data_IF_896634824515
#
_entry.id   IF_896634824515
#
_cell.length_a   1.000
_cell.length_b   1.000
_cell.length_c   1.000
_cell.angle_alpha   90.00
_cell.angle_beta   90.00
_cell.angle_gamma   90.00
#
_symmetry.space_group_name_H-M   'P 1'
#
loop_
_entity.id
_entity.type
_entity.pdbx_description
1 polymer ?
#
# COMPACT_ATOMS: atom_id res chain seq x y z
N UNK A 1 -4.81 -8.25 24.06
CA UNK A 1 -5.97 -8.44 23.01
C UNK A 1 -5.35 -8.43 21.08
N UNK A 2 -6.30 -8.66 20.20
CA UNK A 2 -5.94 -8.54 18.97
C UNK A 2 -6.10 -7.03 18.64
N UNK A 3 -4.92 -7.01 17.15
CA UNK A 3 -5.12 -5.70 16.52
C UNK A 3 -6.11 -5.41 15.74
N UNK A 4 -7.09 -4.47 15.93
CA UNK A 4 -7.63 -4.08 14.76
C UNK A 4 -7.14 -2.86 13.82
N UNK A 5 -6.75 -3.69 12.38
CA UNK A 5 -5.80 -3.49 11.53
C UNK A 5 -6.65 -3.07 10.08
N UNK A 6 -6.67 -1.54 9.67
CA UNK A 6 -6.73 -0.89 8.33
C UNK A 6 -5.86 -0.53 7.64
N UNK A 7 -6.02 -0.65 6.44
CA UNK A 7 -5.19 -0.91 5.18
C UNK A 7 -5.78 -0.45 3.80
N UNK A 8 -5.34 -0.06 3.32
CA UNK A 8 -6.18 0.78 2.10
C UNK A 8 -4.76 0.71 0.81
N UNK A 9 -5.50 0.56 -0.43
CA UNK A 9 -4.29 0.57 -1.49
C UNK A 9 -5.14 0.68 -2.98
N UNK A 10 -4.45 2.30 -3.39
CA UNK A 10 -5.42 2.87 -4.65
C UNK A 10 -5.42 1.54 -6.03
N UNK A 11 -6.29 1.45 -6.56
CA UNK A 11 -6.49 1.04 -7.89
C UNK A 11 -6.09 1.55 -8.60
N UNK A 12 -4.69 1.56 -9.18
CA UNK A 12 -3.94 2.64 -9.99
C UNK A 12 -3.67 1.23 -10.71
N UNK A 13 -3.94 -0.39 -10.96
CA UNK A 13 -3.06 -1.57 -12.07
C UNK A 13 -2.01 -1.44 -11.54
N UNK A 14 -1.60 -2.43 -12.42
CA UNK A 14 -0.22 -2.90 -12.29
C UNK A 14 1.14 -3.47 -11.50
N UNK A 15 -0.02 -3.64 -10.20
CA UNK A 15 1.11 -3.99 -8.95
C UNK A 15 1.94 -4.33 -9.14
N UNK A 16 3.17 -3.38 -8.84
CA UNK A 16 4.49 -4.64 -8.55
C UNK A 16 5.05 -5.10 -7.62
N UNK A 17 6.87 -5.27 -7.62
CA UNK A 17 7.29 -5.84 -6.48
C UNK A 17 7.48 -4.71 -5.30
N UNK A 18 7.51 -3.85 -6.01
CA UNK A 18 7.41 -2.52 -5.07
C UNK A 18 6.14 -2.94 -3.80
N UNK A 19 5.06 -2.79 -4.62
CA UNK A 19 4.08 -2.66 -3.64
C UNK A 19 4.05 -4.29 -3.19
N UNK A 20 4.22 -5.10 -3.66
CA UNK A 20 4.18 -6.33 -2.90
C UNK A 20 5.07 -5.99 -1.68
N UNK A 21 6.44 -6.08 -1.60
CA UNK A 21 7.39 -6.10 -0.66
C UNK A 21 7.30 -4.87 0.37
N UNK A 22 6.50 -3.66 -0.17
CA UNK A 22 6.15 -2.39 0.58
C UNK A 22 5.31 -2.42 1.59
N UNK A 23 4.19 -3.37 1.01
CA UNK A 23 2.74 -3.24 1.54
C UNK A 23 2.01 -4.78 1.62
N UNK A 24 1.88 -5.57 0.21
CA UNK A 24 1.11 -6.39 0.28
C UNK A 24 1.55 -7.86 1.23
N UNK A 25 2.42 -7.62 1.20
CA UNK A 25 3.29 -8.56 1.84
C UNK A 25 3.39 -9.08 3.32
N UNK A 26 3.22 -7.81 4.13
CA UNK A 26 2.85 -7.78 5.12
C UNK A 26 1.23 -7.54 5.74
N UNK A 27 0.82 -7.22 4.61
CA UNK A 27 -0.65 -7.33 4.91
C UNK A 27 -1.27 -8.90 4.79
N UNK A 28 -0.55 -9.84 4.23
CA UNK A 28 -0.63 -11.41 4.39
C UNK A 28 -0.02 -11.94 5.75
N UNK A 29 0.93 -11.16 6.57
CA UNK A 29 1.51 -11.29 7.49
C UNK A 29 0.73 -10.94 8.40
N UNK A 30 0.04 -10.19 8.58
CA UNK A 30 -0.82 -9.65 9.37
C UNK A 30 -2.19 -10.57 9.58
N UNK A 31 -2.70 -10.73 8.18
CA UNK A 31 -4.08 -11.41 8.02
C UNK A 31 -3.51 -12.80 8.74
N UNK A 32 -2.62 -13.70 8.28
CA UNK A 32 -2.15 -14.80 8.96
C UNK A 32 -2.55 -14.79 10.49
N UNK A 33 -2.12 -13.77 11.21
CA UNK A 33 -1.93 -13.49 12.67
C UNK A 33 -3.52 -13.38 12.91
N UNK A 34 -3.80 -14.76 13.89
CA UNK A 34 -5.38 -14.99 13.68
C UNK A 34 -6.03 -14.19 15.08
N UNK A 35 -5.07 -13.57 15.91
CA UNK A 35 -5.41 -12.49 16.87
C UNK A 35 -6.00 -11.20 16.07
N UNK A 36 -5.60 -10.97 14.73
CA UNK A 36 -6.15 -9.46 14.41
C UNK A 36 -7.26 -9.36 13.55
N UNK A 37 -8.00 -8.43 13.62
CA UNK A 37 -9.02 -8.03 12.56
C UNK A 37 -8.55 -7.53 11.62
N UNK A 38 -8.60 -7.59 10.23
CA UNK A 38 -7.95 -6.89 9.12
C UNK A 38 -8.94 -6.18 8.37
N UNK A 39 -8.92 -5.39 7.54
CA UNK A 39 -9.52 -4.95 6.50
C UNK A 39 -9.11 -4.11 5.80
N UNK A 40 -9.27 -4.43 4.54
CA UNK A 40 -8.39 -4.43 3.13
C UNK A 40 -9.00 -3.46 2.56
N UNK A 41 -8.86 -2.15 2.25
CA UNK A 41 -9.93 -1.34 1.73
C UNK A 41 -8.77 -0.99 -0.08
N UNK A 42 -9.86 -0.80 -1.15
CA UNK A 42 -9.47 -0.86 -2.14
C UNK A 42 -9.94 0.82 -2.48
N UNK A 43 -9.33 1.91 -2.13
CA UNK A 43 -9.08 2.88 -2.12
C UNK A 43 -9.79 3.92 -3.04
N UNK A 44 -10.77 3.78 -3.95
CA UNK A 44 -11.02 4.07 -5.26
C UNK A 44 -11.09 5.54 -5.02
N UNK A 45 -11.98 6.41 -3.95
CA UNK A 45 -12.27 7.39 -3.98
C UNK A 45 -10.70 7.85 -3.96
N UNK A 46 -9.91 7.74 -3.25
CA UNK A 46 -8.64 8.54 -3.45
C UNK A 46 -8.06 8.07 -4.61
N UNK A 47 -8.33 7.38 -5.70
CA UNK A 47 -7.66 7.37 -7.06
C UNK A 47 -8.13 8.37 -8.04
N UNK A 48 -9.86 9.02 -7.85
CA UNK A 48 -10.38 10.35 -8.77
C UNK A 48 -9.84 11.47 -8.12
N UNK A 49 -8.92 11.49 -7.07
CA UNK A 49 -8.21 12.70 -7.17
C UNK A 49 -7.40 13.18 -8.35
N UNK A 50 -7.11 12.26 -9.25
CA UNK A 50 -6.60 12.50 -10.43
C UNK A 50 -7.47 12.14 -11.20
N UNK A 51 -7.32 12.65 -12.67
CA UNK A 51 -8.38 11.94 -13.58
C UNK A 51 -8.00 10.52 -13.66
N UNK A 52 -9.06 9.50 -13.82
CA UNK A 52 -9.27 8.49 -14.25
C UNK A 52 -9.88 7.93 -15.36
N UNK A 53 -10.06 6.84 -16.53
CA UNK A 53 -10.66 6.00 -17.09
C UNK A 53 -11.67 5.22 -16.23
N UNK A 54 -13.07 5.49 -16.16
CA UNK A 54 -14.13 4.74 -15.12
C UNK A 54 -13.83 2.86 -16.33
N UNK A 55 -13.58 2.79 -16.99
CA UNK A 55 -13.25 1.16 -17.34
C UNK A 55 -12.25 0.44 -16.88
N UNK A 56 -11.27 1.35 -16.82
CA UNK A 56 -9.45 1.57 -16.34
C UNK A 56 -9.89 1.05 -14.66
N UNK A 57 -10.85 1.87 -13.94
CA UNK A 57 -10.59 2.44 -12.83
C UNK A 57 -11.43 0.94 -12.27
N UNK A 58 -12.37 0.19 -12.99
CA UNK A 58 -13.11 -0.71 -12.58
C UNK A 58 -12.41 -2.14 -12.49
N UNK A 59 -11.66 -2.27 -13.67
CA UNK A 59 -10.26 -3.13 -13.71
C UNK A 59 -9.89 -3.48 -13.17
N UNK A 60 -8.66 -2.16 -13.10
CA UNK A 60 -7.76 -1.83 -11.57
C UNK A 60 -8.59 -2.35 -10.16
N UNK A 61 -9.85 -2.28 -9.81
CA UNK A 61 -10.49 -2.52 -8.51
C UNK A 61 -10.16 -4.03 -8.53
N UNK A 62 -10.96 -4.57 -9.38
CA UNK A 62 -10.96 -5.92 -9.43
C UNK A 62 -9.45 -6.58 -9.34
N UNK A 63 -8.62 -6.02 -10.25
CA UNK A 63 -7.20 -6.70 -9.71
C UNK A 63 -6.35 -6.49 -8.78
N UNK A 64 -6.82 -5.58 -8.25
CA UNK A 64 -6.04 -4.93 -6.27
C UNK A 64 -6.48 -6.26 -5.63
N UNK A 65 -8.15 -6.75 -6.06
CA UNK A 65 -8.65 -7.40 -5.20
C UNK A 65 -8.24 -9.31 -5.43
N UNK A 66 -8.19 -9.22 -6.36
CA UNK A 66 -7.58 -10.40 -7.33
C UNK A 66 -5.99 -10.90 -6.32
N UNK A 67 -5.15 -9.40 -6.73
CA UNK A 67 -3.77 -9.20 -5.64
C UNK A 67 -3.81 -9.48 -4.74
N UNK A 68 -4.70 -8.99 -4.05
CA UNK A 68 -4.81 -9.31 -2.35
C UNK A 68 -5.17 -11.00 -2.36
N UNK A 69 -6.07 -11.32 -2.83
CA UNK A 69 -6.34 -13.19 -3.10
C UNK A 69 -5.05 -13.55 -2.96
N UNK A 70 -4.69 -13.69 -4.53
CA UNK A 70 -3.53 -14.59 -5.03
C UNK A 70 -1.99 -14.26 -4.00
N UNK A 71 -1.96 -13.21 -3.57
CA UNK A 71 -1.00 -12.85 -2.58
C UNK A 71 -0.99 -13.84 -1.00
N UNK A 72 -1.88 -14.08 -0.56
CA UNK A 72 -2.53 -14.86 0.48
C UNK A 72 -3.73 -14.45 1.35
N UNK A 73 -4.06 -13.33 0.95
CA UNK A 73 -4.97 -12.53 2.28
C UNK A 73 -6.30 -13.77 2.04
N UNK A 74 -6.60 -13.61 2.65
CA UNK A 74 -8.08 -14.91 3.28
C UNK A 74 -9.10 -13.97 2.91
N UNK A 75 -9.91 -13.81 2.36
CA UNK A 75 -11.41 -13.33 2.26
C UNK A 75 -12.55 -13.49 3.06
N UNK A 76 -12.48 -15.17 3.85
CA UNK A 76 -13.11 -15.17 4.90
C UNK A 76 -12.86 -14.86 6.24
N UNK A 77 -11.90 -14.42 6.37
CA UNK A 77 -10.93 -13.57 7.77
C UNK A 77 -10.90 -12.47 7.88
N UNK A 78 -10.84 -12.05 6.60
CA UNK A 78 -10.17 -10.19 6.48
C UNK A 78 -11.88 -9.79 5.68
N UNK A 79 -12.00 -8.09 5.94
CA UNK A 79 -13.21 -7.15 5.50
C UNK A 79 -12.21 -6.77 3.91
N UNK A 80 -12.95 -7.42 2.81
CA UNK A 80 -12.60 -6.96 1.67
C UNK A 80 -12.87 -6.31 0.82
N UNK A 81 -12.68 -4.95 0.61
CA UNK A 81 -14.19 -3.89 -0.13
C UNK A 81 -13.65 -2.64 -0.64
N UNK A 82 -14.21 -1.99 -1.65
CA UNK A 82 -13.89 -0.73 -2.48
C UNK A 82 -14.53 0.19 -1.32
N UNK A 83 -14.15 1.26 -1.49
CA UNK A 83 -14.18 2.26 -0.51
C UNK A 83 -15.43 3.13 -1.26
N UNK A 84 -15.37 3.09 -2.24
CA UNK A 84 -16.54 4.11 -3.09
C UNK A 84 -18.33 3.28 -2.40
N UNK A 85 -17.85 1.99 -2.40
CA UNK A 85 -19.06 1.55 -2.33
C UNK A 85 -20.08 1.47 -0.74
N UNK A 86 -18.79 2.16 0.07
CA UNK A 86 -19.72 2.77 1.70
C UNK A 86 -19.89 4.02 1.79
N UNK A 87 -20.97 4.75 1.48
CA UNK A 87 -21.38 5.81 1.60
C UNK A 87 -20.51 6.38 3.10
N UNK A 88 -20.47 5.83 3.90
CA UNK A 88 -19.85 6.60 5.16
C UNK A 88 -18.81 6.92 4.75
N UNK A 89 -17.75 6.85 4.16
CA UNK A 89 -16.32 7.39 3.96
C UNK A 89 -16.39 8.81 3.20
N UNK A 90 -17.01 8.98 2.82
CA UNK A 90 -17.55 10.30 2.08
C UNK A 90 -18.33 11.67 3.28
N UNK A 91 -19.58 10.83 3.56
CA UNK A 91 -20.04 11.55 4.84
C UNK A 91 -19.02 12.26 5.76
N UNK A 92 -18.45 10.96 6.36
CA UNK A 92 -17.03 10.99 7.28
C UNK A 92 -16.57 12.09 7.04
N UNK A 93 -16.03 11.91 5.70
CA UNK A 93 -15.00 12.78 5.52
C UNK A 93 -15.16 14.29 5.40
N UNK A 94 -16.56 14.95 5.22
CA UNK A 94 -17.29 15.93 5.57
C UNK A 94 -17.31 16.12 6.66
N UNK A 95 -17.86 15.82 7.46
CA UNK A 95 -17.83 15.94 9.20
C UNK A 95 -16.33 15.90 9.79
N UNK A 96 -15.10 15.46 8.87
CA UNK A 96 -13.74 15.73 9.79
C UNK A 96 -13.54 17.05 9.07
N UNK A 97 -13.44 17.28 7.83
CA UNK A 97 -13.30 18.44 7.27
C UNK A 97 -13.46 19.54 7.86
N UNK A 98 -14.89 19.83 8.93
CA UNK A 98 -15.62 20.54 9.98
C UNK A 98 -14.48 21.07 10.79
N UNK A 99 -13.90 19.81 11.06
CA UNK A 99 -13.05 19.84 12.30
C UNK A 99 -11.68 19.96 11.96
N UNK A 100 -10.72 19.40 11.47
CA UNK A 100 -9.63 20.06 10.47
C UNK A 100 -9.16 20.89 10.65
N UNK A 101 -8.47 21.25 10.51
CA UNK A 101 -7.54 22.80 10.41
C UNK A 101 -6.63 22.93 9.18
N UNK A 102 -6.87 24.36 9.06
CA UNK A 102 -6.47 24.40 7.27
C UNK A 102 -4.79 24.51 7.34
N UNK A 103 -4.41 25.29 8.53
CA UNK A 103 -2.74 25.04 8.63
C UNK A 103 -2.49 23.53 9.03
N UNK A 104 -3.09 22.73 9.13
CA UNK A 104 -2.30 21.16 9.23
C UNK A 104 -2.35 20.71 7.78
N UNK A 105 -3.47 20.74 7.50
CA UNK A 105 -3.11 20.19 5.91
C UNK A 105 -2.30 21.15 4.87
N UNK A 106 -1.84 22.42 4.78
CA UNK A 106 -1.42 23.40 4.47
C UNK A 106 0.53 22.80 4.46
N UNK A 107 0.73 22.08 5.58
CA UNK A 107 1.80 21.44 5.87
C UNK A 107 2.22 20.04 5.09
N UNK A 108 1.27 19.33 4.67
CA UNK A 108 1.21 18.32 4.53
C UNK A 108 2.47 18.24 2.81
N UNK A 109 3.33 17.47 3.20
CA UNK A 109 4.60 17.67 1.98
C UNK A 109 3.47 16.64 0.98
N UNK A 110 3.04 16.07 1.06
CA UNK A 110 2.36 14.81 -0.64
C UNK A 110 1.55 16.25 -1.18
N UNK A 111 0.59 17.22 -0.47
CA UNK A 111 0.73 17.72 -1.31
C UNK A 111 1.01 18.82 -2.13
N UNK A 112 2.11 19.12 -1.60
CA UNK A 112 3.62 19.65 -2.31
C UNK A 112 3.74 19.40 -3.25
N UNK A 113 4.16 18.59 -3.22
CA UNK A 113 4.72 17.26 -4.75
C UNK A 113 3.76 16.73 -5.89
N UNK A 114 2.86 16.37 -5.73
CA UNK A 114 2.01 15.96 -6.22
C UNK A 114 1.07 17.35 -7.32
N UNK A 115 0.92 18.83 -6.52
CA UNK A 115 0.17 19.82 -7.39
C UNK A 115 1.62 20.31 -7.85
N UNK A 116 3.02 19.95 -7.98
CA UNK A 116 3.79 20.74 -8.29
C UNK A 116 3.81 22.14 -8.27
N UNK A 117 4.48 22.61 -9.32
CA UNK A 117 4.29 24.17 -9.85
C UNK A 117 3.27 25.20 -10.13
N UNK A 118 2.09 23.96 -10.24
CA UNK A 118 0.68 24.51 -10.85
C UNK A 118 -0.26 23.91 -9.78
N UNK A 119 -0.08 24.98 -8.72
CA UNK A 119 -1.27 25.05 -7.00
C UNK A 119 -2.39 25.12 -7.82
N UNK A 120 -2.83 26.03 -8.77
CA UNK A 120 -4.32 26.09 -9.00
C UNK A 120 -4.93 25.47 -9.54
N UNK A 121 -4.28 24.59 -10.72
CA UNK A 121 -4.86 23.49 -11.17
C UNK A 121 -5.04 22.09 -10.56
N UNK A 122 -4.60 22.12 -9.55
CA UNK A 122 -4.80 20.89 -8.23
C UNK A 122 -6.24 20.93 -7.73
N UNK A 123 -7.24 19.91 -7.88
CA UNK A 123 -8.19 19.79 -7.38
C UNK A 123 -8.15 20.08 -5.81
N UNK A 124 -9.32 20.25 -5.23
CA UNK A 124 -9.76 20.63 -4.12
C UNK A 124 -9.52 19.11 -2.72
N UNK A 125 -10.35 18.04 -4.00
CA UNK A 125 -9.92 16.44 -3.59
C UNK A 125 -8.50 16.08 -3.19
N UNK A 126 -7.41 16.79 -3.90
CA UNK A 126 -6.12 16.63 -3.84
C UNK A 126 -5.57 17.26 -2.46
N UNK A 127 -6.11 18.06 -1.78
CA UNK A 127 -5.69 19.35 -1.20
C UNK A 127 -6.13 18.40 0.50
N UNK A 128 -7.73 17.79 0.36
CA UNK A 128 -8.44 17.33 1.24
C UNK A 128 -8.07 15.63 1.42
N UNK A 129 -7.50 15.29 0.71
CA UNK A 129 -7.52 13.76 0.32
C UNK A 129 -6.70 13.03 2.16
N UNK A 130 -6.23 13.65 2.92
CA UNK A 130 -5.37 13.68 4.02
C UNK A 130 -6.85 13.69 5.55
N UNK A 131 -7.59 14.72 4.92
CA UNK A 131 -8.84 14.22 5.90
C UNK A 131 -9.88 13.00 5.57
N UNK A 132 -10.11 12.25 3.88
CA UNK A 132 -10.61 11.20 3.69
C UNK A 132 -9.79 9.88 4.23
N UNK A 133 -8.49 10.05 4.64
CA UNK A 133 -7.97 8.79 4.91
C UNK A 133 -7.60 8.93 6.66
N UNK A 134 -7.91 10.05 7.06
CA UNK A 134 -8.52 10.12 8.58
C UNK A 134 -9.86 8.90 8.81
N UNK A 135 -10.97 9.79 7.64
CA UNK A 135 -12.01 9.12 7.40
C UNK A 135 -11.89 7.86 7.72
N UNK A 136 -10.93 7.04 7.00
CA UNK A 136 -11.23 5.73 6.33
C UNK A 136 -10.59 4.91 7.42
N UNK A 137 -9.82 5.42 8.43
CA UNK A 137 -9.31 4.58 9.78
C UNK A 137 -10.37 4.95 10.72
N UNK A 138 -10.96 6.61 11.28
CA UNK A 138 -11.85 6.40 12.54
C UNK A 138 -13.04 6.13 12.01
N UNK A 139 -13.58 5.76 11.11
CA UNK A 139 -15.18 4.92 10.55
C UNK A 139 -14.77 3.26 11.34
N UNK A 140 -13.53 2.99 11.30
CA UNK A 140 -13.21 1.90 11.22
C UNK A 140 -12.96 1.23 13.00
N UNK A 141 -12.55 2.07 14.05
CA UNK A 141 -12.20 2.18 14.81
C UNK A 141 -10.59 1.14 14.91
N UNK A 142 -10.18 1.51 14.16
CA UNK A 142 -8.72 1.23 13.71
C UNK A 142 -7.82 1.31 14.67
N UNK A 143 -7.03 0.88 15.59
CA UNK A 143 -6.04 0.60 16.43
C UNK A 143 -4.54 0.87 15.96
N UNK A 144 -4.65 -0.15 14.42
CA UNK A 144 -3.49 0.24 14.07
C UNK A 144 -3.31 0.12 12.52
N UNK A 145 -2.54 1.01 11.89
CA UNK A 145 -2.30 1.11 10.77
C UNK A 145 -0.89 1.01 9.68
N UNK A 146 -0.85 0.23 9.08
CA UNK A 146 0.50 0.18 8.67
C UNK A 146 1.20 1.45 7.60
N UNK A 147 2.09 1.74 7.84
CA UNK A 147 2.55 2.78 6.91
C UNK A 147 3.77 2.59 6.89
N UNK A 148 4.13 3.72 5.42
CA UNK A 148 5.18 3.67 5.07
C UNK A 148 5.78 4.88 5.90
N UNK A 149 7.05 5.31 5.71
CA UNK A 149 7.59 6.59 5.92
C UNK A 149 6.75 7.96 5.43
N UNK A 150 6.40 7.44 4.37
CA UNK A 150 6.30 8.90 3.51
C UNK A 150 4.53 9.04 3.55
N UNK A 151 3.76 8.10 4.54
CA UNK A 151 2.56 7.57 5.09
C UNK A 151 2.13 8.53 6.85
N UNK A 152 3.39 8.22 7.33
CA UNK A 152 3.33 8.69 8.82
C UNK A 152 2.78 10.31 9.45
N UNK A 153 2.75 11.68 8.34
CA UNK A 153 2.41 12.58 8.32
C UNK A 153 0.85 12.38 8.14
N UNK A 154 0.48 11.52 7.59
CA UNK A 154 -1.03 11.65 7.49
C UNK A 154 -1.62 10.97 8.42
N UNK A 155 -0.85 10.08 9.20
CA UNK A 155 -1.11 9.22 10.15
C UNK A 155 -1.34 10.24 11.52
N UNK A 156 -0.44 10.72 11.41
CA UNK A 156 -0.79 11.83 12.54
C UNK A 156 -1.36 13.21 12.59
N UNK A 157 -1.84 13.69 11.37
CA UNK A 157 -3.32 14.16 10.91
C UNK A 157 -4.64 13.60 11.14
N UNK A 158 -4.15 12.62 11.40
CA UNK A 158 -5.51 12.04 11.69
C UNK A 158 -5.68 11.46 13.07
N UNK A 159 -5.15 11.33 13.76
CA UNK A 159 -4.82 11.65 15.37
C UNK A 159 -5.10 12.90 15.61
N UNK A 160 -4.64 13.53 15.80
CA UNK A 160 -4.64 15.31 15.80
C UNK A 160 -6.07 15.30 15.25
N UNK A 161 -6.72 14.98 14.39
CA UNK A 161 -8.06 15.17 14.52
C UNK A 161 -9.36 14.93 15.18
N UNK A 162 -8.88 13.22 15.64
CA UNK A 162 -9.40 12.21 16.29
C UNK A 162 -9.40 12.74 17.89
N UNK A 163 -8.33 13.55 17.90
CA UNK A 163 -7.90 14.08 19.48
C UNK A 163 -8.89 15.67 19.78
N UNK A 164 -8.81 15.89 18.61
CA UNK A 164 -9.54 17.52 18.09
C UNK A 164 -11.36 17.43 18.15
N UNK A 165 -11.45 16.31 17.97
CA UNK A 165 -13.15 15.98 17.73
C UNK A 165 -13.97 15.32 19.34
N UNK A 166 -12.61 14.63 20.01
CA UNK A 166 -13.22 14.04 21.59
C UNK A 166 -12.88 15.24 22.43
N UNK A 167 -11.82 16.01 22.14
CA UNK A 167 -11.95 17.54 23.44
C UNK A 167 -13.08 18.12 22.63
N UNK A 168 -13.34 18.48 21.29
CA UNK A 168 -14.38 19.62 21.11
C UNK A 168 -15.70 19.38 21.09
N UNK A 169 -16.06 17.92 21.62
CA UNK A 169 -17.55 17.32 21.75
C UNK A 169 -17.30 16.77 23.08
N UNK A 170 -16.56 17.01 24.15
CA UNK A 170 -16.25 16.35 25.37
C UNK A 170 -16.83 15.03 25.17
N UNK A 171 -16.47 14.14 24.34
CA UNK A 171 -16.31 12.39 24.37
C UNK A 171 -15.11 11.90 24.71
N UNK A 172 -14.63 10.97 25.79
CA UNK A 172 -13.54 10.59 25.92
C UNK A 172 -13.65 9.52 25.30
N UNK A 173 -12.02 9.21 24.26
CA UNK A 173 -12.19 8.05 24.05
C UNK A 173 -13.30 7.75 22.80
N UNK A 174 -13.85 7.94 22.19
CA UNK A 174 -14.91 8.14 21.04
C UNK A 174 -13.82 7.53 20.17
N UNK A 175 -13.34 8.14 19.67
CA UNK A 175 -12.38 7.82 18.67
C UNK A 175 -11.05 8.20 19.42
N UNK A 176 -10.25 6.12 19.10
CA UNK A 176 -9.62 5.57 19.64
C UNK A 176 -8.01 6.34 18.52
N UNK A 177 -7.34 6.67 19.35
CA UNK A 177 -5.68 7.10 17.89
C UNK A 177 -5.23 6.05 17.86
N UNK A 178 -4.97 5.66 16.63
CA UNK A 178 -4.71 4.63 15.51
C UNK A 178 -3.35 4.85 16.10
N UNK A 179 -2.44 4.02 16.02
CA UNK A 179 -0.84 3.16 15.94
C UNK A 179 -0.58 3.07 14.91
N UNK A 180 0.96 3.75 14.79
CA UNK A 180 1.95 2.84 12.98
C UNK A 180 1.96 1.57 13.54
N UNK A 181 1.53 1.00 12.64
CA UNK A 181 3.16 -0.62 12.04
C UNK A 181 3.89 0.05 11.30
N UNK A 182 4.85 0.12 11.73
CA UNK A 182 6.15 0.36 10.99
C UNK A 182 6.24 -0.69 10.30
N UNK A 183 6.85 -0.84 8.85
CA UNK A 183 7.46 -2.15 7.95
C UNK A 183 8.93 -1.91 8.33
N UNK A 184 9.27 -2.85 8.03
CA UNK A 184 10.67 -3.64 8.25
C UNK A 184 11.69 -3.36 6.72
N UNK A 185 12.47 -2.90 7.44
CA UNK A 185 13.90 -2.61 6.58
C UNK A 185 13.44 -3.50 5.28
N UNK A 186 14.10 -2.43 4.19
CA UNK A 186 14.10 -2.73 2.95
C UNK A 186 12.59 -2.84 2.37
N UNK A 187 11.38 -2.28 2.81
CA UNK A 187 10.26 -1.94 2.17
C UNK A 187 10.27 -0.89 0.82
N UNK A 188 11.33 -0.49 1.04
CA UNK A 188 11.34 0.37 -0.11
C UNK A 188 12.21 -0.07 -1.16
N UNK A 189 11.69 -0.48 -2.25
CA UNK A 189 12.16 -0.88 -3.58
C UNK A 189 12.48 0.28 -4.76
N UNK A 190 13.54 -0.19 -5.01
CA UNK A 190 13.88 1.05 -6.23
C UNK A 190 14.05 0.26 -7.54
N UNK A 191 14.02 1.44 -8.83
CA UNK A 191 14.12 0.97 -9.99
C UNK A 191 15.00 -0.24 -10.27
N UNK A 192 14.88 -0.80 -11.04
CA UNK A 192 15.74 -1.92 -11.47
C UNK A 192 16.74 -1.00 -12.86
N UNK A 193 16.62 -0.40 -13.09
CA UNK A 193 17.18 0.79 -14.26
C UNK A 193 17.99 1.84 -13.26
N UNK A 194 17.49 2.76 -12.20
CA UNK A 194 17.90 3.48 -11.51
C UNK A 194 17.95 3.18 -10.47
N UNK A 195 19.12 2.52 -9.23
CA UNK A 195 19.13 2.30 -7.59
C UNK A 195 18.88 3.21 -6.69
N UNK A 196 18.59 4.61 -7.43
CA UNK A 196 18.45 6.05 -6.51
C UNK A 196 16.95 6.28 -6.37
N UNK A 197 15.88 5.85 -7.58
CA UNK A 197 15.04 6.44 -7.90
C UNK A 197 13.53 4.88 -7.37
N UNK A 198 12.60 5.49 -6.73
CA UNK A 198 11.44 4.49 -6.53
C UNK A 198 10.81 3.78 -7.45
N UNK A 199 11.01 2.19 -6.91
CA UNK A 199 10.42 1.62 -8.20
C UNK A 199 8.80 2.12 -8.43
N UNK A 200 8.28 2.46 -9.84
CA UNK A 200 7.42 3.24 -9.92
C UNK A 200 6.69 2.51 -11.27
N UNK A 201 5.67 3.20 -10.73
CA UNK A 201 4.57 2.74 -12.39
C UNK A 201 4.42 3.57 -13.44
N UNK A 202 4.80 5.39 -12.96
CA UNK A 202 4.70 6.38 -13.84
C UNK A 202 5.78 6.40 -14.95
N UNK A 203 6.97 5.25 -14.47
CA UNK A 203 8.40 5.29 -15.07
C UNK A 203 7.94 4.40 -16.72
N UNK A 204 8.31 5.27 -17.67
CA UNK A 204 7.81 4.73 -19.25
C UNK A 204 8.36 3.01 -19.15
N UNK A 205 9.66 2.95 -19.14
CA UNK A 205 10.10 1.42 -19.58
C UNK A 205 9.70 0.56 -18.40
N UNK A 206 9.11 -0.17 -18.80
CA UNK A 206 8.45 -1.21 -18.42
C UNK A 206 9.69 -2.56 -17.64
N UNK A 207 10.74 -2.43 -18.32
CA UNK A 207 12.07 -2.75 -17.68
C UNK A 207 13.04 -2.28 -16.33
N UNK A 208 12.31 -1.31 -15.65
CA UNK A 208 12.55 -0.57 -14.58
C UNK A 208 11.68 -1.27 -13.14
N UNK A 209 10.67 -2.06 -13.49
CA UNK A 209 10.25 -3.25 -11.99
C UNK A 209 9.93 -4.34 -12.81
N UNK A 210 9.66 -4.84 -12.00
CA UNK A 210 8.68 -6.78 -11.93
C UNK A 210 7.51 -6.02 -11.89
N UNK A 211 6.40 -6.82 -12.67
CA UNK A 211 5.05 -6.34 -12.02
C UNK A 211 4.57 -7.80 -11.61
N UNK A 212 3.04 -7.97 -10.77
CA UNK A 212 2.93 -8.91 -10.34
C UNK A 212 2.20 -9.90 -11.08
N UNK A 213 2.46 -9.65 -12.35
CA UNK A 213 1.58 -10.14 -13.52
C UNK A 213 2.15 -10.73 -14.18
N UNK A 214 3.79 -10.91 -14.75
CA UNK A 214 4.92 -11.05 -15.32
C UNK A 214 4.86 -12.03 -15.07
N UNK A 215 5.03 -13.16 -16.46
CA UNK A 215 5.55 -14.62 -16.31
C UNK A 215 6.82 -14.58 -16.20
N UNK A 216 7.17 -15.91 -16.57
CA UNK A 216 8.89 -16.19 -16.25
C UNK A 216 9.84 -15.37 -17.22
N UNK A 217 9.39 -15.08 -18.81
CA UNK A 217 10.23 -14.65 -19.42
C UNK A 217 10.26 -13.13 -19.30
N UNK A 218 9.34 -12.73 -18.52
CA UNK A 218 9.84 -11.35 -18.51
C UNK A 218 10.50 -11.09 -17.08
N UNK A 219 10.03 -11.89 -16.50
CA UNK A 219 11.20 -11.76 -15.36
C UNK A 219 12.66 -11.92 -15.46
N UNK A 220 13.07 -13.07 -16.57
CA UNK A 220 14.15 -13.46 -16.65
C UNK A 220 15.00 -12.06 -17.35
N UNK A 221 14.48 -11.41 -18.57
CA UNK A 221 14.37 -10.58 -19.34
C UNK A 221 14.68 -9.24 -18.26
N UNK A 222 13.73 -8.64 -17.13
CA UNK A 222 13.79 -7.57 -16.23
C UNK A 222 15.12 -7.92 -15.44
N UNK A 223 15.40 -9.02 -14.87
CA UNK A 223 16.37 -8.88 -14.20
C UNK A 223 17.76 -8.88 -15.24
N UNK A 224 17.96 -9.99 -16.26
CA UNK A 224 18.86 -9.71 -16.85
C UNK A 224 19.57 -8.36 -17.18
N UNK A 225 18.42 -7.82 -17.53
CA UNK A 225 18.62 -6.15 -18.35
C UNK A 225 18.70 -4.98 -16.91
N UNK A 226 18.53 -5.53 -15.67
CA UNK A 226 18.76 -4.52 -14.75
C UNK A 226 20.15 -3.66 -14.60
N UNK A 227 19.83 -2.69 -14.21
CA UNK A 227 21.16 -1.77 -14.05
C UNK A 227 22.51 -2.46 -12.79
N UNK A 228 23.52 -2.39 -12.79
CA UNK A 228 24.80 -3.26 -12.24
C UNK A 228 25.86 -2.39 -12.61
N UNK A 229 26.70 -1.49 -11.56
CA UNK A 229 28.09 -1.75 -11.67
C UNK A 229 29.37 -2.82 -12.13
N UNK A 230 30.04 -2.60 -12.69
CA UNK A 230 30.85 -3.23 -12.87
C UNK A 230 31.85 -4.17 -11.88
N UNK A 231 31.84 -3.76 -10.74
CA UNK A 231 32.66 -4.28 -9.35
C UNK A 231 32.37 -5.84 -8.83
N UNK A 232 32.52 -6.62 -8.58
CA UNK A 232 32.17 -7.67 -8.13
C UNK A 232 31.06 -7.52 -6.85
N UNK A 233 30.13 -9.04 -6.42
CA UNK A 233 29.18 -8.52 -5.32
C UNK A 233 29.64 -7.85 -3.87
N UNK A 234 28.95 -6.89 -3.28
CA UNK A 234 30.08 -6.30 -2.01
C UNK A 234 30.23 -7.66 -1.03
N UNK A 235 31.26 -7.49 -0.38
CA UNK A 235 31.53 -8.04 1.08
C UNK A 235 30.69 -7.79 2.14
N UNK A 236 30.89 -6.56 2.46
CA UNK A 236 30.23 -5.41 3.56
C UNK A 236 28.93 -4.51 3.34
N UNK A 237 28.17 -4.37 4.57
CA UNK A 237 27.49 -3.32 3.70
C UNK A 237 27.44 -1.74 3.59
N UNK A 238 29.31 -1.61 3.99
CA UNK A 238 30.03 -0.45 3.56
C UNK A 238 30.78 -0.10 2.32
N UNK A 239 30.63 -1.51 1.51
CA UNK A 239 31.11 -1.47 0.07
C UNK A 239 29.65 -1.10 -0.60
N UNK A 240 28.63 -0.79 0.14
CA UNK A 240 27.46 -0.64 -0.71
C UNK A 240 26.92 0.67 -0.71
N UNK A 241 27.68 1.43 -0.12
CA UNK A 241 27.50 3.33 -0.22
C UNK A 241 27.31 3.68 -1.07
N UNK A 242 27.94 3.50 -2.34
CA UNK A 242 28.07 4.46 -3.36
C UNK A 242 27.65 3.37 -4.66
N UNK A 243 27.06 1.98 -4.43
CA UNK A 243 26.41 1.44 -5.35
C UNK A 243 25.15 0.94 -5.00
N UNK A 244 24.08 2.14 -5.42
CA UNK A 244 22.52 2.34 -5.09
C UNK A 244 21.91 0.64 -5.72
N UNK A 245 22.40 0.27 -6.27
CA UNK A 245 21.67 -1.12 -7.99
C UNK A 245 22.33 -2.19 -6.92
N UNK A 246 23.37 -2.20 -6.58
CA UNK A 246 23.33 -3.63 -5.66
C UNK A 246 22.65 -3.28 -4.47
N UNK A 247 23.16 -2.69 -3.73
CA UNK A 247 22.00 -2.23 -2.69
C UNK A 247 20.92 -2.69 -2.91
N UNK A 248 19.87 -2.22 -3.71
CA UNK A 248 18.36 -2.34 -4.20
C UNK A 248 18.45 -4.21 -4.66
N UNK A 249 19.43 -4.44 -5.37
CA UNK A 249 19.05 -6.00 -6.02
C UNK A 249 19.30 -7.25 -4.90
N UNK A 250 19.82 -6.63 -4.02
CA UNK A 250 20.31 -7.67 -2.76
C UNK A 250 19.14 -7.32 -1.66
N UNK A 251 18.79 -5.88 -1.39
CA UNK A 251 17.55 -5.74 -0.46
C UNK A 251 16.34 -6.56 -1.19
N UNK A 252 16.20 -6.57 -2.68
CA UNK A 252 15.33 -7.68 -3.07
C UNK A 252 15.32 -8.90 -2.99
N UNK A 253 16.38 -9.28 -2.92
CA UNK A 253 16.63 -10.63 -2.85
C UNK A 253 16.15 -10.92 -1.46
N UNK A 254 16.94 -10.32 -0.22
CA UNK A 254 16.87 -10.89 0.81
C UNK A 254 14.82 -10.79 2.05
N UNK A 255 13.86 -9.74 0.91
CA UNK A 255 12.83 -9.59 1.02
C UNK A 255 12.27 -10.51 0.76
N UNK A 256 12.41 -11.35 -0.56
CA UNK A 256 11.57 -12.11 -1.00
C UNK A 256 12.33 -13.79 -0.45
N UNK A 257 13.44 -13.81 0.22
CA UNK A 257 13.65 -15.24 0.65
C UNK A 257 13.99 -14.89 2.34
N UNK A 258 13.64 -14.13 3.14
CA UNK A 258 13.43 -13.81 4.33
C UNK A 258 14.69 -13.53 4.87
N UNK A 259 15.70 -13.35 4.20
CA UNK A 259 16.96 -13.76 4.95
C UNK A 259 17.15 -12.07 5.25
N UNK A 260 17.53 -11.77 6.18
CA UNK A 260 18.88 -10.95 6.85
C UNK A 260 19.41 -10.36 5.58
N UNK A 261 19.83 -8.59 5.28
CA UNK A 261 20.16 -8.36 4.72
C UNK A 261 22.03 -8.43 4.70
N UNK A 262 22.27 -8.37 5.76
CA UNK A 262 24.06 -9.08 5.87
C UNK A 262 24.19 -10.40 6.17
N UNK A 263 23.70 -11.62 5.76
CA UNK A 263 22.97 -12.84 5.56
C UNK A 263 23.45 -12.77 3.84
N UNK A 264 22.51 -12.02 3.38
CA UNK A 264 22.71 -12.00 1.79
C UNK A 264 24.04 -11.57 1.25
N UNK A 265 24.36 -10.53 1.69
CA UNK A 265 25.90 -10.10 1.29
C UNK A 265 26.52 -10.77 1.32
N UNK A 266 27.25 -11.73 2.63
CA UNK A 266 27.69 -12.54 2.80
C UNK A 266 27.89 -13.70 1.94
N UNK A 267 26.31 -14.75 1.46
CA UNK A 267 26.16 -15.23 0.76
C UNK A 267 26.79 -15.43 -0.26
N UNK A 268 26.76 -14.00 -1.25
CA UNK A 268 27.40 -13.60 -2.32
C UNK A 268 28.53 -13.14 -2.61
N UNK A 269 29.62 -12.81 -1.70
CA UNK A 269 30.56 -11.51 -1.49
C UNK A 269 31.43 -12.25 -2.21
N UNK A 270 32.19 -11.53 -3.16
CA UNK A 270 32.77 -11.52 -4.06
C UNK A 270 32.11 -12.46 -5.42
N UNK A 271 31.63 -12.89 -6.31
CA UNK A 271 30.67 -13.52 -6.52
C UNK A 271 30.27 -12.51 -7.53
N UNK A 272 30.12 -12.95 -8.78
CA UNK A 272 30.00 -12.21 -10.21
C UNK A 272 28.41 -11.66 -10.30
N UNK A 273 28.10 -9.91 -11.01
CA UNK A 273 26.86 -10.12 -10.80
C UNK A 273 25.59 -11.07 -11.86
N UNK A 274 26.12 -11.84 -12.47
CA UNK A 274 25.39 -12.64 -13.45
C UNK A 274 25.16 -13.95 -12.67
N UNK A 275 26.34 -14.62 -11.70
CA UNK A 275 25.83 -16.02 -10.54
C UNK A 275 24.77 -15.02 -10.26
N UNK A 276 24.84 -14.00 -9.11
CA UNK A 276 23.87 -13.38 -8.26
C UNK A 276 22.24 -13.18 -9.37
N UNK A 277 22.12 -12.33 -10.25
CA UNK A 277 21.29 -12.53 -11.20
C UNK A 277 20.27 -13.69 -11.16
N UNK A 278 21.20 -14.62 -11.63
CA UNK A 278 20.59 -16.03 -11.77
C UNK A 278 20.44 -16.50 -10.39
N UNK A 279 20.08 -16.44 -9.30
CA UNK A 279 20.08 -16.61 -8.06
C UNK A 279 18.42 -15.90 -7.79
N UNK A 280 18.99 -14.42 -7.61
CA UNK A 280 17.55 -13.56 -7.26
C UNK A 280 16.57 -14.06 -8.60
N UNK A 281 16.75 -14.13 -9.67
CA UNK A 281 15.47 -14.44 -10.82
C UNK A 281 14.80 -15.79 -10.43
N UNK A 282 15.65 -17.11 -10.25
CA UNK A 282 14.78 -18.09 -9.52
C UNK A 282 13.72 -17.91 -8.30
N UNK A 283 14.66 -17.25 -7.58
CA UNK A 283 13.45 -16.67 -6.33
C UNK A 283 12.46 -16.08 -6.93
N UNK A 284 12.75 -14.66 -7.49
CA UNK A 284 11.52 -14.22 -7.86
C UNK A 284 10.51 -15.16 -8.47
N UNK A 285 11.41 -16.01 -9.74
CA UNK A 285 10.04 -16.67 -10.61
C UNK A 285 9.34 -17.55 -9.51
N UNK A 286 9.87 -17.98 -8.86
CA UNK A 286 9.21 -18.99 -7.52
C UNK A 286 8.64 -18.48 -6.73
N UNK A 287 8.31 -16.90 -6.40
CA UNK A 287 7.57 -16.20 -5.93
C UNK A 287 6.41 -15.86 -6.18
N UNK A 288 6.66 -15.20 -7.52
CA UNK A 288 6.09 -13.99 -8.80
C UNK A 288 5.02 -14.94 -9.40
N UNK A 289 6.08 -15.89 -10.25
CA UNK A 289 4.75 -16.73 -11.57
C UNK A 289 3.48 -17.63 -10.83
N UNK A 290 3.47 -18.24 -9.31
CA UNK A 290 2.49 -18.69 -8.91
C UNK A 290 1.55 -17.62 -8.51
N UNK A 291 1.90 -16.28 -7.75
CA UNK A 291 1.17 -14.90 -7.66
C UNK A 291 0.40 -14.95 -9.13
N UNK A 292 1.20 -14.63 -10.34
CA UNK A 292 0.85 -14.17 -11.04
C UNK A 292 -0.40 -15.03 -12.00
N UNK A 293 0.38 -16.18 -11.81
CA UNK A 293 -1.30 -17.37 -12.49
C UNK A 293 -2.52 -17.13 -11.69
N UNK A 294 -2.36 -17.00 -10.65
CA UNK A 294 -3.14 -17.11 -9.56
C UNK A 294 -4.27 -15.89 -9.69
N UNK A 295 -3.33 -14.13 -10.04
CA UNK A 295 -4.26 -13.11 -10.42
C UNK A 295 -4.61 -13.13 -11.99
N UNK A 296 -4.36 -13.79 -12.24
CA UNK A 296 -4.86 -14.40 -14.49
C UNK A 296 -6.22 -14.82 -14.23
N UNK A 297 -5.91 -16.07 -13.22
CA UNK A 297 -6.96 -17.40 -13.18
C UNK A 297 -8.36 -16.51 -12.39
N UNK A 298 -8.36 -15.50 -10.97
CA UNK A 298 -9.29 -14.64 -10.80
C UNK A 298 -9.96 -13.72 -11.69
N UNK A 299 -8.87 -12.88 -12.23
CA UNK A 299 -9.43 -11.88 -12.78
C UNK A 299 -10.12 -12.53 -14.32
N UNK A 300 -10.08 -13.81 -14.41
CA UNK A 300 -11.54 -14.38 -15.00
C UNK A 300 -12.70 -14.48 -14.99
N UNK A 301 -12.48 -15.06 -13.38
CA UNK A 301 -13.62 -15.19 -12.12
C UNK A 301 -14.61 -13.87 -11.73
N UNK A 302 -15.00 -13.23 -12.66
CA UNK A 302 -15.21 -11.53 -12.53
C UNK A 302 -16.45 -11.51 -11.23
N UNK A 303 -17.16 -12.58 -11.56
CA UNK A 303 -18.63 -12.56 -10.57
C UNK A 303 -18.30 -13.42 -9.09
N UNK A 304 -16.51 -14.20 -9.01
CA UNK A 304 -16.43 -14.28 -7.37
C UNK A 304 -15.27 -12.84 -6.89
N UNK A 305 -15.09 -12.19 -7.64
CA UNK A 305 -14.28 -11.19 -7.24
C UNK A 305 -15.41 -10.11 -7.07
N UNK A 306 -16.54 -9.76 -7.64
CA UNK A 306 -17.44 -8.84 -6.95
C UNK A 306 -18.76 -9.17 -6.49
N UNK A 307 -18.39 -11.31 -5.96
CA UNK A 307 -19.04 -11.24 -4.59
C UNK A 307 -18.11 -11.26 -2.87
N UNK A 308 -16.71 -11.54 -3.45
CA UNK A 308 -16.17 -10.72 -2.42
C UNK A 308 -15.94 -9.56 -1.74
N UNK A 309 -16.26 -8.55 -2.91
CA UNK A 309 -16.58 -6.86 -2.57
C UNK A 309 -17.97 -6.39 -1.62
N UNK A 310 -19.04 -7.36 -2.65
CA UNK A 310 -19.92 -7.27 -2.00
C UNK A 310 -20.14 -7.39 -0.76
N UNK A 311 -19.63 -8.92 -0.02
CA UNK A 311 -19.67 -9.17 0.96
C UNK A 311 -18.87 -8.40 1.66
N UNK A 312 -17.33 -8.18 1.31
CA UNK A 312 -17.18 -6.82 2.07
C UNK A 312 -17.68 -5.40 2.57
N UNK A 313 -18.76 -4.81 1.96
CA UNK A 313 -19.01 -3.93 1.35
C UNK A 313 -20.53 -3.98 2.69
N UNK A 314 -21.01 -5.06 2.62
CA UNK A 314 -22.14 -5.25 3.42
C UNK A 314 -21.52 -5.16 5.02
N UNK A 315 -20.44 -6.67 5.10
CA UNK A 315 -19.72 -6.12 6.69
C UNK A 315 -18.96 -4.73 6.94
N UNK A 316 -18.83 -3.56 5.97
CA UNK A 316 -17.67 -2.48 6.47
C UNK A 316 -19.10 -1.62 6.66
N UNK A 317 -20.28 -1.43 5.55
CA UNK A 317 -21.36 -0.44 6.00
C UNK A 317 -21.59 -0.86 6.80
N UNK A 318 -22.15 -2.10 8.00
CA UNK A 318 -22.71 -2.16 8.79
C UNK A 318 -21.60 -1.43 9.95
N UNK A 319 -20.46 -1.96 10.04
CA UNK A 319 -19.40 -0.99 11.23
C UNK A 319 -19.43 0.60 11.18
N UNK A 320 -19.54 0.63 9.38
CA UNK A 320 -18.94 3.03 9.20
C UNK A 320 -20.27 2.97 9.98
N UNK A 321 -22.12 2.59 9.29
CA UNK A 321 -23.08 3.22 9.65
C UNK A 321 -23.13 3.17 10.84
N UNK A 322 -23.02 2.35 11.99
CA UNK A 322 -23.11 2.59 13.42
C UNK A 322 -22.28 3.28 13.75
N UNK A 323 -21.02 3.60 13.40
CA UNK A 323 -19.83 4.49 13.87
C UNK A 323 -20.79 6.29 13.68
N UNK A 324 -21.11 6.52 11.97
CA UNK A 324 -21.75 7.72 11.62
C UNK A 324 -23.05 7.78 12.62
N UNK A 325 -23.71 6.94 13.22
CA UNK A 325 -25.21 6.84 13.49
C UNK A 325 -24.57 7.95 15.38
N UNK A 326 -23.53 7.05 15.59
CA UNK A 326 -23.08 8.00 16.77
C UNK A 326 -22.45 9.14 16.75
N UNK A 327 -21.85 9.35 16.21
CA UNK A 327 -21.56 11.31 15.43
C UNK A 327 -22.39 11.89 15.16
N UNK A 328 -23.49 11.34 14.91
CA UNK A 328 -24.81 12.15 14.40
C UNK A 328 -25.69 12.70 15.86
N UNK A 329 -25.76 11.91 16.64
CA UNK A 329 -25.97 12.05 18.16
C UNK A 329 -25.21 12.75 19.06
N UNK A 330 -24.15 12.01 18.61
CA UNK A 330 -22.87 13.57 19.53
C UNK A 330 -23.12 14.90 18.74
N UNK A 331 -23.38 14.86 17.68
CA UNK A 331 -23.03 16.39 16.88
C UNK A 331 -24.32 17.19 16.99
N UNK A 332 -25.44 16.00 17.67
CA UNK A 332 -27.33 16.65 17.38
C UNK A 332 -28.03 17.14 16.05
N UNK A 333 -27.53 16.01 15.09
CA UNK A 333 -28.20 15.85 13.66
C UNK A 333 -28.92 14.79 13.68
#
# INVERSE_FOLDING_TARGET
>A
MGKKIFSGVQPTGNLHLGNYLGAIKNFVDLNNDHTNECIFCVVDLHAVTVKQDPKVLRNNTRETVATFIASGIDPKKSIIFNQSSVAAHSEMAWILSCIARMGWLSRMTQFKEKAGKDKEKASVGLYSYPVLMASDILLYDASHVPVGDDQKQHLELCRDIAQKFNNDFGVENFFKLPEPLIQKEFSRIMSLKDGSKKMSKSELSDLSRVNLTDDKDQIVNKIKKAKTDPLPMPSTIDDLNDRPEAKNLIGIYASITGTSFDKSIKNFSGKNFSEFKDNLTQVLIDKICPISNEIKKLLNEKNYLDQILLDGHQKASKIASEKVQKIHEIMGF
#
